data_IF_303879294808
#
_entry.id   IF_303879294808
#
_cell.length_a   1.000
_cell.length_b   1.000
_cell.length_c   1.000
_cell.angle_alpha   90.00
_cell.angle_beta   90.00
_cell.angle_gamma   90.00
#
_symmetry.space_group_name_H-M   'P 1'
#
loop_
_entity.id
_entity.type
_entity.pdbx_description
1 polymer ?
#
# COMPACT_ATOMS: atom_id res chain seq x y z
N UNK A 1 -27.39 36.55 72.33
CA UNK A 1 -27.42 35.83 70.95
C UNK A 1 -27.58 33.73 72.23
N UNK A 2 -28.21 33.31 71.62
CA UNK A 2 -29.40 32.93 70.17
C UNK A 2 -30.65 32.51 70.61
N UNK A 3 -31.86 32.22 69.31
CA UNK A 3 -33.08 32.44 69.50
C UNK A 3 -33.86 31.20 69.14
N UNK A 4 -34.82 31.16 69.39
CA UNK A 4 -35.61 29.39 69.64
C UNK A 4 -37.22 29.72 69.04
N UNK A 5 -37.59 29.06 68.39
CA UNK A 5 -39.28 28.65 68.27
C UNK A 5 -40.88 29.15 68.38
N UNK A 6 -41.55 28.99 67.97
CA UNK A 6 -42.36 27.99 67.15
C UNK A 6 -43.60 28.69 66.68
N UNK A 7 -44.61 27.17 66.24
CA UNK A 7 -45.94 27.16 65.88
C UNK A 7 -47.15 27.96 65.50
N UNK A 8 -48.12 27.89 65.14
CA UNK A 8 -49.21 26.63 64.92
C UNK A 8 -50.27 27.21 63.78
N UNK A 9 -51.16 25.97 63.14
CA UNK A 9 -52.39 25.45 62.89
C UNK A 9 -53.77 26.40 63.07
N UNK A 10 -55.25 25.91 62.09
CA UNK A 10 -55.47 24.66 61.89
C UNK A 10 -56.43 24.43 60.26
N UNK A 11 -56.74 23.52 59.94
CA UNK A 11 -58.34 23.13 59.23
C UNK A 11 -58.24 22.74 57.81
N UNK A 12 -58.87 21.68 57.89
CA UNK A 12 -60.01 20.58 56.03
C UNK A 12 -60.99 21.13 56.33
N UNK A 13 -61.76 20.38 55.42
CA UNK A 13 -61.77 19.75 53.90
C UNK A 13 -63.41 19.97 53.15
N UNK A 14 -63.62 19.73 51.39
CA UNK A 14 -64.68 18.87 51.13
C UNK A 14 -64.46 18.93 49.58
N UNK A 15 -64.55 17.61 49.17
CA UNK A 15 -64.09 17.45 47.62
C UNK A 15 -65.97 17.85 46.10
N UNK A 16 -65.16 17.33 45.15
CA UNK A 16 -65.66 18.08 43.63
C UNK A 16 -66.32 16.28 42.65
N UNK A 17 -66.33 15.56 42.76
CA UNK A 17 -66.46 14.08 42.48
C UNK A 17 -67.23 13.87 41.53
N UNK A 18 -68.55 14.63 41.20
CA UNK A 18 -69.74 14.35 40.47
C UNK A 18 -70.15 14.88 39.27
N UNK A 19 -69.30 15.66 38.90
CA UNK A 19 -69.36 16.33 37.20
C UNK A 19 -68.54 15.38 36.12
N UNK A 20 -67.59 15.15 36.74
CA UNK A 20 -66.65 14.40 35.77
C UNK A 20 -66.79 12.95 35.12
N UNK A 21 -67.95 12.19 35.25
CA UNK A 21 -68.56 10.91 34.46
C UNK A 21 -68.81 11.31 32.73
N UNK A 22 -69.39 12.56 32.42
CA UNK A 22 -69.99 12.24 31.44
C UNK A 22 -68.70 13.16 30.07
N UNK A 23 -67.90 13.75 30.62
CA UNK A 23 -66.98 14.45 29.97
C UNK A 23 -65.81 13.10 28.98
N UNK A 24 -65.69 12.02 30.08
CA UNK A 24 -64.82 11.04 29.71
C UNK A 24 -65.40 10.22 28.74
N UNK A 25 -66.44 9.90 28.40
CA UNK A 25 -67.37 9.65 27.46
C UNK A 25 -67.01 9.62 26.16
N UNK A 26 -67.38 10.72 25.62
CA UNK A 26 -67.12 11.28 24.17
C UNK A 26 -65.69 11.86 24.02
N UNK A 27 -64.98 12.10 25.15
CA UNK A 27 -63.16 12.49 24.59
C UNK A 27 -62.69 10.83 24.11
N UNK A 28 -63.19 9.96 24.82
CA UNK A 28 -62.69 8.88 24.81
C UNK A 28 -62.66 7.86 23.33
N UNK A 29 -64.16 8.34 22.95
CA UNK A 29 -64.24 7.69 21.43
C UNK A 29 -63.84 9.09 20.51
N UNK A 30 -63.57 10.00 20.30
CA UNK A 30 -63.29 10.79 19.62
C UNK A 30 -61.34 10.59 19.57
N UNK A 31 -60.71 10.49 20.34
CA UNK A 31 -59.53 10.17 20.74
C UNK A 31 -59.05 8.60 20.14
N UNK A 32 -59.68 7.69 20.64
CA UNK A 32 -59.62 6.21 19.76
C UNK A 32 -60.14 6.06 18.18
N UNK A 33 -60.95 7.15 17.75
CA UNK A 33 -61.18 7.52 16.42
C UNK A 33 -59.86 8.08 15.75
N UNK A 34 -58.93 8.89 16.09
CA UNK A 34 -57.73 10.22 15.88
C UNK A 34 -56.78 8.96 15.68
N UNK A 35 -56.40 7.83 17.01
CA UNK A 35 -55.40 6.91 17.05
C UNK A 35 -55.88 5.65 16.00
N UNK A 36 -57.27 5.44 15.61
CA UNK A 36 -57.47 4.48 15.07
C UNK A 36 -57.23 4.76 13.21
N UNK A 37 -57.05 6.26 12.52
CA UNK A 37 -57.10 6.79 11.87
C UNK A 37 -55.33 7.24 10.98
N UNK A 38 -55.00 7.62 12.79
CA UNK A 38 -53.13 7.82 12.61
C UNK A 38 -52.57 6.19 12.66
N UNK A 39 -53.42 5.40 13.27
CA UNK A 39 -52.76 3.73 13.31
C UNK A 39 -53.02 3.38 11.52
N UNK A 40 -54.07 3.40 11.02
CA UNK A 40 -54.05 3.06 9.74
C UNK A 40 -53.23 3.72 9.08
N UNK A 41 -53.17 4.45 8.57
CA UNK A 41 -52.08 5.63 8.18
C UNK A 41 -50.37 5.25 8.22
N UNK A 42 -49.85 4.46 9.37
CA UNK A 42 -48.46 4.26 10.09
C UNK A 42 -48.65 3.01 9.01
N UNK A 43 -50.01 2.27 9.15
CA UNK A 43 -49.78 0.44 8.82
C UNK A 43 -49.29 0.43 7.23
N UNK A 44 -50.10 1.34 6.64
CA UNK A 44 -49.81 1.88 5.65
C UNK A 44 -48.80 2.09 4.84
N UNK A 45 -48.15 3.00 5.68
CA UNK A 45 -46.48 3.60 5.38
C UNK A 45 -45.72 2.69 5.61
N UNK A 46 -45.94 2.17 6.56
CA UNK A 46 -44.81 0.64 6.91
C UNK A 46 -45.12 -0.76 5.76
N UNK A 47 -46.53 -0.97 5.50
CA UNK A 47 -46.63 -1.59 4.38
C UNK A 47 -46.03 -1.25 2.31
N UNK A 48 -46.15 -0.09 2.34
CA UNK A 48 -45.42 0.54 1.08
C UNK A 48 -44.10 0.36 1.36
N UNK A 49 -43.50 1.10 2.33
CA UNK A 49 -42.12 1.01 2.14
C UNK A 49 -41.26 -0.46 2.31
N UNK A 50 -42.44 -1.58 3.07
CA UNK A 50 -41.86 -3.07 3.02
C UNK A 50 -42.13 -3.37 1.41
N UNK A 51 -42.88 -3.26 0.82
CA UNK A 51 -43.32 -3.77 -0.81
C UNK A 51 -42.18 -2.93 -1.31
N UNK A 52 -41.62 -1.42 -1.52
CA UNK A 52 -40.34 -0.78 -2.03
C UNK A 52 -38.93 -1.40 -1.61
N UNK A 53 -39.09 -1.98 -0.59
CA UNK A 53 -37.81 -2.37 -0.34
C UNK A 53 -37.23 -3.89 -0.10
N UNK A 54 -38.67 -4.92 -0.36
CA UNK A 54 -38.39 -6.59 -0.80
C UNK A 54 -39.03 -6.70 -2.27
N UNK A 55 -39.72 -5.57 -2.90
CA UNK A 55 -39.90 -5.81 -3.92
C UNK A 55 -39.08 -5.15 -4.78
N UNK A 56 -37.55 -5.40 -5.30
CA UNK A 56 -36.87 -4.81 -6.10
C UNK A 56 -38.07 -5.14 -7.70
N UNK A 57 -38.27 -3.92 -8.24
CA UNK A 57 -38.94 -3.64 -9.65
C UNK A 57 -37.76 -4.41 -10.11
N UNK A 58 -39.21 -5.67 -11.11
CA UNK A 58 -38.86 -6.17 -12.31
C UNK A 58 -38.30 -5.24 -12.96
N UNK A 59 -36.80 -4.80 -13.28
CA UNK A 59 -35.72 -4.78 -14.58
C UNK A 59 -35.45 -6.02 -14.96
N UNK A 60 -36.17 -6.61 -16.13
CA UNK A 60 -35.93 -7.48 -17.24
C UNK A 60 -34.37 -7.61 -17.03
N UNK A 61 -33.79 -8.98 -16.65
CA UNK A 61 -32.19 -9.79 -16.77
C UNK A 61 -32.35 -9.80 -17.97
N UNK A 62 -31.38 -8.72 -18.95
CA UNK A 62 -31.00 -8.70 -20.12
C UNK A 62 -30.05 -10.03 -19.74
N UNK A 63 -29.65 -10.54 -20.54
CA UNK A 63 -28.66 -12.23 -20.67
C UNK A 63 -27.87 -11.45 -21.42
N UNK A 64 -26.71 -11.30 -20.26
CA UNK A 64 -25.56 -11.47 -20.20
C UNK A 64 -25.34 -12.77 -19.81
N UNK A 65 -24.67 -13.52 -21.19
CA UNK A 65 -24.61 -14.72 -21.29
C UNK A 65 -23.06 -14.21 -20.48
N UNK A 66 -22.33 -14.29 -19.38
CA UNK A 66 -21.41 -14.25 -18.70
C UNK A 66 -20.66 -15.51 -19.06
N UNK A 67 -20.29 -16.14 -21.03
CA UNK A 67 -19.45 -16.83 -20.94
C UNK A 67 -18.39 -16.93 -20.49
N UNK A 68 -18.19 -17.80 -19.58
CA UNK A 68 -16.31 -18.09 -18.94
C UNK A 68 -15.65 -18.34 -19.74
N UNK A 69 -15.03 -17.11 -20.74
CA UNK A 69 -14.27 -16.65 -22.00
C UNK A 69 -13.02 -15.82 -21.12
N UNK A 70 -11.88 -16.62 -20.81
CA UNK A 70 -10.52 -16.75 -20.87
C UNK A 70 -10.09 -15.01 -20.31
N UNK A 71 -9.18 -15.26 -19.27
CA UNK A 71 -8.04 -14.05 -18.66
C UNK A 71 -7.32 -13.74 -20.13
N UNK A 72 -7.60 -13.53 -21.14
CA UNK A 72 -6.58 -13.11 -21.68
C UNK A 72 -7.04 -11.70 -21.54
N UNK A 73 -6.15 -10.50 -20.96
CA UNK A 73 -5.97 -8.99 -21.12
C UNK A 73 -6.00 -8.76 -22.76
N UNK A 74 -6.54 -7.83 -23.55
CA UNK A 74 -6.71 -7.68 -24.49
C UNK A 74 -4.80 -7.75 -24.54
N UNK A 75 -4.19 -8.10 -25.37
CA UNK A 75 -2.82 -7.85 -26.15
C UNK A 75 -2.97 -6.36 -26.74
N UNK A 76 -2.11 -5.68 -25.44
CA UNK A 76 -2.37 -4.23 -25.47
C UNK A 76 -1.59 -3.76 -27.16
N UNK A 77 -1.86 -3.79 -28.15
CA UNK A 77 -0.96 -3.78 -29.46
C UNK A 77 0.57 -2.71 -28.97
N UNK A 78 1.44 -2.98 -29.35
CA UNK A 78 2.70 -2.29 -29.12
C UNK A 78 2.75 -1.31 -30.04
N UNK A 79 2.65 0.03 -30.07
CA UNK A 79 2.74 0.73 -31.03
C UNK A 79 4.72 0.98 -31.59
N UNK A 80 4.36 0.87 -32.87
CA UNK A 80 5.47 0.87 -33.66
C UNK A 80 6.44 1.57 -32.58
N UNK A 81 6.17 2.71 -32.75
CA UNK A 81 7.52 3.64 -31.74
C UNK A 81 7.87 3.25 -30.47
N UNK A 82 7.40 1.99 -30.05
CA UNK A 82 7.25 1.46 -28.82
C UNK A 82 8.15 0.21 -28.73
N UNK A 83 7.71 -0.40 -30.06
CA UNK A 83 8.16 -1.92 -30.28
C UNK A 83 10.05 -2.03 -30.32
N UNK A 84 10.47 -2.65 -29.67
CA UNK A 84 11.66 -3.93 -29.38
C UNK A 84 11.60 -4.97 -30.36
N UNK A 85 12.59 -5.29 -30.82
CA UNK A 85 12.34 -7.20 -31.22
C UNK A 85 13.78 -7.48 -30.25
N UNK A 86 13.87 -8.15 -29.65
CA UNK A 86 14.81 -8.84 -29.31
C UNK A 86 14.70 -10.54 -28.74
N UNK A 87 15.84 -11.40 -29.32
CA UNK A 87 15.26 -12.61 -29.01
C UNK A 87 14.37 -13.38 -30.21
N UNK A 88 13.75 -12.75 -31.02
CA UNK A 88 12.34 -13.19 -31.80
C UNK A 88 10.94 -12.80 -30.58
N UNK A 89 11.24 -12.24 -29.77
CA UNK A 89 10.30 -11.44 -29.00
C UNK A 89 9.89 -10.05 -29.18
N UNK A 90 8.76 -9.65 -28.73
CA UNK A 90 8.54 -8.41 -29.09
C UNK A 90 8.09 -6.87 -27.34
N UNK A 91 8.88 -6.46 -27.12
CA UNK A 91 8.67 -5.69 -25.90
C UNK A 91 8.19 -4.04 -26.11
N UNK A 92 8.02 -3.79 -24.85
CA UNK A 92 7.17 -2.60 -25.01
C UNK A 92 8.47 -1.88 -24.27
N UNK A 93 8.94 -0.71 -25.26
CA UNK A 93 10.12 -0.20 -24.41
C UNK A 93 9.83 0.95 -23.88
N UNK A 94 8.76 1.58 -24.48
CA UNK A 94 8.33 2.74 -23.92
C UNK A 94 7.20 2.79 -22.21
N UNK A 95 8.20 3.79 -21.08
CA UNK A 95 7.06 3.69 -20.07
C UNK A 95 5.48 4.06 -19.97
N UNK A 96 4.65 3.39 -19.58
CA UNK A 96 3.17 3.67 -19.67
C UNK A 96 2.83 4.57 -18.26
N UNK A 97 2.64 5.82 -18.46
CA UNK A 97 1.80 6.37 -16.65
C UNK A 97 0.79 5.22 -16.31
N UNK A 98 1.07 4.69 -15.33
CA UNK A 98 0.06 3.60 -14.30
C UNK A 98 -1.61 3.92 -14.57
N UNK A 99 -1.45 5.49 -13.88
CA UNK A 99 -3.47 5.86 -14.15
C UNK A 99 -3.83 6.48 -15.90
N UNK A 100 -2.93 6.72 -16.74
CA UNK A 100 -3.24 6.85 -18.12
C UNK A 100 -2.54 6.42 -18.94
N UNK A 101 -2.46 4.94 -19.40
CA UNK A 101 -1.88 4.50 -20.00
C UNK A 101 -0.96 4.89 -21.71
N UNK A 102 -1.96 6.06 -21.92
CA UNK A 102 -1.89 6.71 -23.29
C UNK A 102 -0.72 7.70 -23.12
N UNK A 103 -0.11 7.90 -21.97
CA UNK A 103 0.75 8.73 -21.43
C UNK A 103 2.15 8.19 -21.72
N UNK A 104 2.52 7.98 -23.09
CA UNK A 104 3.95 7.25 -23.26
C UNK A 104 4.99 8.30 -22.89
N UNK A 105 5.98 8.02 -22.11
CA UNK A 105 7.46 8.24 -21.78
C UNK A 105 8.62 8.18 -23.46
N UNK A 106 9.62 8.50 -22.96
CA UNK A 106 10.92 8.20 -23.68
C UNK A 106 11.06 6.77 -24.38
N UNK A 107 10.93 6.65 -25.64
CA UNK A 107 11.67 5.21 -25.69
C UNK A 107 12.52 5.07 -25.38
N UNK A 108 12.98 3.39 -24.72
CA UNK A 108 14.37 3.17 -24.32
C UNK A 108 14.86 2.55 -25.63
N UNK A 109 16.13 2.30 -25.48
CA UNK A 109 17.18 2.04 -26.85
C UNK A 109 17.26 0.61 -26.74
N UNK A 110 16.49 0.22 -27.73
CA UNK A 110 16.37 -1.54 -27.80
C UNK A 110 17.87 -1.70 -27.88
N UNK A 111 18.81 -1.55 -28.26
CA UNK A 111 20.68 -2.06 -27.54
C UNK A 111 20.35 -2.33 -26.40
N UNK A 112 19.91 -1.82 -25.61
CA UNK A 112 20.35 -2.32 -24.28
C UNK A 112 19.41 -3.71 -23.69
N UNK A 113 18.74 -4.35 -24.89
CA UNK A 113 17.87 -5.70 -24.30
C UNK A 113 18.38 -6.68 -23.78
N UNK A 114 20.30 -6.78 -24.20
CA UNK A 114 20.94 -8.08 -24.07
C UNK A 114 20.83 -7.52 -22.41
N UNK A 115 21.48 -6.56 -21.53
CA UNK A 115 21.76 -6.68 -20.27
C UNK A 115 20.07 -6.23 -19.28
N UNK A 116 19.33 -6.08 -20.45
CA UNK A 116 18.04 -6.13 -19.45
C UNK A 116 17.70 -7.51 -19.25
N UNK A 117 17.90 -8.29 -20.45
CA UNK A 117 17.89 -9.76 -20.43
C UNK A 117 18.81 -10.67 -19.42
N UNK A 118 20.05 -10.46 -19.35
CA UNK A 118 20.73 -10.47 -18.30
C UNK A 118 20.44 -10.22 -17.17
N UNK A 119 20.00 -9.21 -16.82
CA UNK A 119 19.15 -8.77 -15.08
C UNK A 119 17.81 -9.46 -15.07
N UNK A 120 17.19 -9.85 -15.94
CA UNK A 120 16.01 -11.03 -15.62
C UNK A 120 14.99 -9.46 -15.94
N UNK A 121 15.22 -8.61 -16.19
CA UNK A 121 13.78 -7.36 -16.43
C UNK A 121 12.85 -7.19 -17.95
N UNK A 122 13.69 -8.12 -18.51
CA UNK A 122 12.58 -8.52 -19.55
C UNK A 122 11.42 -9.32 -19.12
N UNK A 123 11.46 -10.37 -18.81
CA UNK A 123 10.90 -11.45 -17.75
C UNK A 123 9.85 -11.03 -16.53
N UNK A 124 9.06 -10.39 -16.68
CA UNK A 124 8.26 -10.32 -15.20
C UNK A 124 8.20 -11.54 -14.13
N UNK A 125 9.19 -12.70 -14.16
CA UNK A 125 8.66 -13.73 -13.84
C UNK A 125 9.34 -13.46 -12.23
N UNK A 126 10.04 -12.57 -12.14
CA UNK A 126 10.98 -11.96 -10.77
C UNK A 126 10.55 -11.44 -10.06
N UNK A 127 9.29 -10.95 -10.30
CA UNK A 127 8.94 -9.44 -9.65
C UNK A 127 7.73 -10.19 -8.81
N UNK A 128 8.31 -9.51 -7.34
CA UNK A 128 7.47 -10.07 -5.84
C UNK A 128 6.01 -8.94 -6.35
N UNK A 129 4.76 -10.02 -6.08
CA UNK A 129 3.61 -9.35 -6.08
C UNK A 129 3.27 -9.21 -4.89
N UNK A 130 3.40 -7.72 -4.08
CA UNK A 130 3.33 -7.24 -2.92
C UNK A 130 1.53 -7.15 -2.43
N UNK A 131 0.56 -7.70 -3.28
CA UNK A 131 -0.47 -7.64 -2.99
C UNK A 131 -1.01 -9.22 -2.39
N UNK A 132 0.04 -10.03 -2.90
CA UNK A 132 -0.29 -11.33 -2.41
C UNK A 132 1.04 -11.90 -1.57
N UNK A 133 2.01 -11.58 -2.07
CA UNK A 133 2.66 -12.26 -0.96
C UNK A 133 3.77 -11.84 0.11
N UNK A 134 4.35 -11.83 1.08
CA UNK A 134 5.51 -11.30 1.63
C UNK A 134 6.52 -11.12 1.69
N UNK A 135 7.33 -9.67 1.87
CA UNK A 135 8.17 -9.42 1.59
C UNK A 135 9.56 -10.50 2.05
N UNK A 136 9.89 -10.75 1.08
CA UNK A 136 11.47 -11.58 1.62
C UNK A 136 12.59 -10.52 2.48
N UNK A 137 13.30 -11.41 2.90
CA UNK A 137 14.09 -10.42 4.05
C UNK A 137 15.38 -10.08 3.44
N UNK A 138 15.24 -8.69 3.69
CA UNK A 138 15.68 -7.45 2.51
C UNK A 138 17.34 -7.67 3.38
N UNK A 139 18.52 -7.69 2.00
CA UNK A 139 19.73 -7.74 2.49
C UNK A 139 20.25 -6.58 2.28
N UNK A 140 21.18 -6.02 3.25
CA UNK A 140 21.79 -4.57 3.79
C UNK A 140 22.96 -4.79 2.57
N UNK A 141 23.06 -3.82 1.38
CA UNK A 141 23.42 -3.59 0.42
C UNK A 141 24.05 -1.91 0.70
N UNK A 142 25.43 -1.73 0.29
CA UNK A 142 26.12 -0.39 -0.32
C UNK A 142 27.32 -0.66 -1.15
N UNK A 143 27.41 0.63 -1.73
CA UNK A 143 28.47 0.53 -2.76
C UNK A 143 29.52 1.30 -2.78
N UNK A 144 30.64 1.83 -2.64
CA UNK A 144 31.72 2.69 -2.53
C UNK A 144 33.07 2.42 -3.23
N UNK A 145 33.22 3.52 -3.95
CA UNK A 145 34.48 4.22 -4.22
C UNK A 145 35.40 4.69 -3.29
N UNK A 146 37.05 4.69 -3.67
CA UNK A 146 38.16 4.76 -2.73
C UNK A 146 37.53 6.65 -1.97
N UNK A 147 37.41 6.87 -2.73
CA UNK A 147 37.01 8.68 -2.33
C UNK A 147 35.81 8.74 -1.29
N UNK A 148 34.98 7.78 -1.09
CA UNK A 148 34.17 7.56 0.00
C UNK A 148 34.55 6.09 0.31
N UNK A 149 35.39 5.45 0.81
CA UNK A 149 36.19 4.77 1.77
C UNK A 149 36.09 5.11 3.02
N UNK A 150 35.87 6.25 3.83
CA UNK A 150 35.82 6.49 4.59
C UNK A 150 34.46 6.54 5.27
N UNK A 151 33.31 7.88 4.57
CA UNK A 151 32.04 7.53 4.85
C UNK A 151 31.25 5.99 4.41
N UNK A 152 31.51 5.27 4.16
CA UNK A 152 31.38 3.62 3.67
C UNK A 152 31.90 2.76 4.91
N UNK A 153 33.39 2.86 5.80
CA UNK A 153 33.00 2.81 6.87
C UNK A 153 32.56 2.95 7.64
N UNK A 154 32.28 4.54 8.32
CA UNK A 154 31.23 5.30 8.68
C UNK A 154 30.03 4.45 8.64
N UNK A 155 29.20 4.63 8.13
CA UNK A 155 28.17 3.49 7.37
C UNK A 155 27.93 2.02 8.35
N UNK A 156 28.82 1.31 8.01
CA UNK A 156 29.26 -0.13 8.42
C UNK A 156 29.28 -0.18 9.90
N UNK A 157 29.72 1.02 10.92
CA UNK A 157 30.02 1.24 12.08
C UNK A 157 28.31 1.51 12.62
N UNK A 158 27.65 2.16 11.87
CA UNK A 158 26.02 2.58 12.86
C UNK A 158 25.36 1.58 12.68
N UNK A 159 25.85 0.83 10.85
CA UNK A 159 24.76 -0.55 10.66
C UNK A 159 25.40 -1.38 11.61
N UNK A 160 26.57 -1.56 12.29
CA UNK A 160 27.08 -2.64 13.68
C UNK A 160 26.49 -1.93 15.03
N UNK A 161 26.20 -0.79 15.03
CA UNK A 161 25.80 -0.22 16.35
C UNK A 161 24.27 -1.13 16.62
N UNK A 162 23.55 -0.92 15.36
CA UNK A 162 21.72 -0.80 15.65
C UNK A 162 21.33 -2.24 15.25
N UNK A 163 22.56 -2.98 14.53
CA UNK A 163 22.11 -4.69 13.54
C UNK A 163 23.37 -5.10 13.81
N UNK A 164 24.49 -5.65 14.94
CA UNK A 164 25.02 -5.88 15.32
C UNK A 164 25.91 -7.36 14.56
N UNK A 165 24.40 -8.32 14.45
CA UNK A 165 24.52 -9.68 13.75
C UNK A 165 23.96 -9.58 12.02
N UNK A 166 23.85 -7.94 11.66
CA UNK A 166 23.41 -8.09 10.09
C UNK A 166 24.84 -8.34 9.19
N UNK A 167 24.46 -9.04 8.02
CA UNK A 167 25.19 -9.37 7.07
C UNK A 167 24.97 -7.86 6.01
N UNK A 168 26.57 -7.61 5.62
CA UNK A 168 26.18 -6.06 4.35
C UNK A 168 27.16 -6.64 3.35
N UNK A 169 26.26 -6.38 2.35
CA UNK A 169 26.92 -6.73 1.18
C UNK A 169 27.38 -5.18 0.56
N UNK A 170 28.80 -5.20 0.37
CA UNK A 170 29.50 -4.04 0.18
C UNK A 170 29.85 -4.35 -1.92
N UNK A 171 29.83 -3.47 -2.67
CA UNK A 171 30.25 -3.00 -3.73
C UNK A 171 31.27 -2.38 -4.20
N UNK A 172 32.24 -2.81 -4.46
CA UNK A 172 33.66 -2.11 -4.76
C UNK A 172 33.18 -1.61 -6.13
N UNK A 173 33.68 -0.27 -6.18
CA UNK A 173 33.12 0.38 -7.21
C UNK A 173 34.75 1.46 -7.96
N UNK A 174 35.73 0.17 -7.68
CA UNK A 174 37.28 1.14 -7.37
C UNK A 174 37.80 1.50 -6.12
N UNK A 175 37.72 0.71 -5.44
CA UNK A 175 38.69 0.32 -4.33
C UNK A 175 40.16 0.77 -4.43
N UNK A 176 41.08 0.59 -3.11
CA UNK A 176 42.26 0.51 -3.56
C UNK A 176 42.69 -0.82 -2.72
N UNK A 177 43.93 -1.49 -3.11
CA UNK A 177 43.88 -2.94 -2.26
C UNK A 177 43.82 -2.96 -0.87
N UNK A 178 44.21 -1.95 -0.21
CA UNK A 178 44.43 -1.92 1.11
C UNK A 178 42.91 -1.22 1.53
N UNK A 179 42.39 -0.53 0.53
CA UNK A 179 40.67 -0.79 1.60
C UNK A 179 40.02 -2.07 1.13
N UNK A 180 40.18 -2.95 -0.03
CA UNK A 180 39.69 -3.90 -0.63
C UNK A 180 40.25 -4.99 1.12
N UNK A 181 41.21 -5.30 1.51
CA UNK A 181 42.11 -5.75 2.00
C UNK A 181 41.34 -5.24 3.67
N UNK A 182 41.32 -4.48 4.49
CA UNK A 182 40.54 -3.84 5.58
C UNK A 182 39.11 -4.14 5.44
N UNK A 183 38.21 -4.55 4.45
CA UNK A 183 36.55 -4.58 4.14
C UNK A 183 36.57 -6.42 4.51
N UNK A 184 37.80 -6.74 3.65
CA UNK A 184 37.65 -8.26 3.41
C UNK A 184 38.18 -8.93 5.22
N UNK A 185 38.04 -8.38 5.95
CA UNK A 185 38.96 -8.72 7.00
C UNK A 185 37.51 -8.10 8.38
N UNK A 186 36.69 -7.38 7.71
CA UNK A 186 35.74 -6.95 8.81
C UNK A 186 34.73 -8.35 8.87
N UNK A 187 34.21 -8.53 10.34
CA UNK A 187 33.13 -9.38 10.21
C UNK A 187 31.67 -9.23 9.87
N UNK A 188 31.13 -10.35 9.02
CA UNK A 188 30.06 -10.06 8.45
C UNK A 188 29.75 -8.57 7.29
N UNK A 189 30.96 -8.97 6.65
CA UNK A 189 31.08 -8.13 5.73
C UNK A 189 31.29 -8.60 4.09
N UNK A 190 30.64 -8.30 3.56
CA UNK A 190 30.80 -9.65 1.73
C UNK A 190 31.51 -8.35 0.84
N UNK A 191 32.46 -8.86 0.30
CA UNK A 191 32.75 -7.92 -0.86
C UNK A 191 32.73 -8.40 -1.86
N UNK A 192 31.81 -7.48 -3.17
CA UNK A 192 31.82 -7.71 -4.25
C UNK A 192 32.30 -6.95 -5.17
N UNK A 193 32.95 -7.44 -5.93
CA UNK A 193 33.34 -5.92 -7.34
C UNK A 193 32.24 -6.05 -7.87
N UNK A 194 32.04 -4.58 -8.51
CA UNK A 194 30.83 -4.13 -9.91
C UNK A 194 31.50 -4.85 -10.97
N UNK A 195 30.84 -5.22 -11.74
CA UNK A 195 31.47 -5.96 -13.06
C UNK A 195 31.40 -5.46 -14.05
N UNK A 196 32.13 -4.22 -14.16
CA UNK A 196 31.79 -3.13 -14.90
C UNK A 196 32.52 -3.19 -16.30
N UNK A 197 32.96 -4.49 -16.61
CA UNK A 197 33.57 -4.47 -17.81
C UNK A 197 32.73 -5.59 -18.54
N UNK A 198 30.99 -5.72 -18.12
CA UNK A 198 30.05 -6.34 -18.38
C UNK A 198 28.99 -5.25 -19.29
N UNK A 199 29.49 -4.25 -18.65
CA UNK A 199 28.41 -2.90 -19.12
C UNK A 199 29.39 -1.77 -19.76
N UNK A 200 28.72 -0.57 -21.08
CA UNK A 200 29.04 0.08 -21.63
C UNK A 200 29.80 0.85 -20.87
N UNK A 201 31.03 1.31 -21.61
CA UNK A 201 31.87 2.23 -20.69
C UNK A 201 31.78 3.70 -20.05
N UNK A 202 30.67 4.14 -19.90
CA UNK A 202 29.87 5.24 -19.45
C UNK A 202 29.49 5.01 -17.85
N UNK A 203 29.08 3.26 -18.17
CA UNK A 203 28.74 3.06 -16.50
C UNK A 203 29.55 3.04 -15.65
N UNK A 204 30.86 3.31 -15.51
CA UNK A 204 32.13 3.23 -14.82
C UNK A 204 32.39 4.66 -14.61
N UNK A 205 31.85 5.95 -15.38
CA UNK A 205 31.48 6.92 -14.79
C UNK A 205 30.93 7.36 -13.72
N UNK A 206 31.29 6.79 -12.34
CA UNK A 206 31.16 7.07 -11.11
C UNK A 206 30.07 8.24 -11.09
N UNK A 207 30.34 9.38 -11.37
CA UNK A 207 29.14 10.37 -11.45
C UNK A 207 28.25 10.62 -11.71
N UNK A 208 27.88 10.01 -12.96
CA UNK A 208 26.84 9.97 -13.36
C UNK A 208 25.38 8.47 -12.89
N UNK A 209 26.15 8.16 -11.62
CA UNK A 209 25.21 6.79 -10.62
C UNK A 209 24.41 5.77 -11.60
N UNK A 210 24.97 5.43 -13.05
CA UNK A 210 24.57 4.98 -13.86
C UNK A 210 24.20 3.55 -13.25
N UNK A 211 25.69 2.54 -12.79
CA UNK A 211 25.81 1.61 -12.16
C UNK A 211 24.69 1.33 -10.92
N UNK A 212 24.42 2.43 -10.25
CA UNK A 212 23.72 2.21 -9.25
C UNK A 212 21.98 1.36 -9.71
N UNK A 213 21.14 1.85 -10.23
CA UNK A 213 20.16 1.13 -10.58
C UNK A 213 20.48 -0.34 -11.07
N UNK A 214 21.68 -0.56 -12.19
CA UNK A 214 22.00 -2.20 -11.95
C UNK A 214 22.32 -2.95 -11.06
N UNK A 215 23.21 -2.19 -10.40
CA UNK A 215 23.57 -3.01 -9.37
C UNK A 215 22.17 -3.07 -8.08
N UNK A 216 21.38 -2.27 -7.61
CA UNK A 216 20.17 -2.60 -7.67
C UNK A 216 19.36 -4.01 -8.04
N UNK A 217 19.33 -3.81 -9.23
CA UNK A 217 18.38 -5.16 -10.03
C UNK A 217 19.22 -6.41 -9.95
N UNK A 218 20.90 -6.01 -9.68
CA UNK A 218 21.33 -7.51 -10.02
C UNK A 218 21.13 -8.34 -8.08
N UNK A 219 21.11 -7.46 -7.11
CA UNK A 219 20.98 -7.73 -5.77
C UNK A 219 19.44 -8.26 -5.59
N UNK A 220 18.14 -7.34 -6.32
CA UNK A 220 16.82 -7.23 -6.10
C UNK A 220 16.35 -9.08 -7.02
N UNK A 221 17.38 -9.27 -7.97
CA UNK A 221 17.18 -10.38 -8.14
C UNK A 221 17.63 -12.21 -7.59
N UNK A 222 18.42 -11.79 -6.83
CA UNK A 222 19.24 -12.76 -5.66
C UNK A 222 18.15 -12.51 -4.42
N UNK A 223 17.95 -11.73 -3.63
CA UNK A 223 17.20 -11.42 -2.45
C UNK A 223 15.80 -11.24 -2.23
N UNK A 224 15.25 -10.85 -3.97
CA UNK A 224 14.01 -10.41 -3.65
C UNK A 224 13.61 -9.24 -2.85
N UNK A 225 14.24 -8.98 -2.17
CA UNK A 225 14.37 -7.56 -1.32
C UNK A 225 15.43 -6.70 -0.92
N UNK A 226 15.83 -5.87 -0.81
CA UNK A 226 17.09 -4.90 0.11
C UNK A 226 16.58 -3.97 0.43
N UNK A 227 17.47 -3.38 1.45
CA UNK A 227 18.52 -1.80 2.01
C UNK A 227 19.40 -1.86 1.18
N UNK A 228 19.10 -1.03 0.10
CA UNK A 228 19.87 -0.12 -0.45
C UNK A 228 20.47 1.01 0.48
N UNK A 229 21.50 1.49 0.85
CA UNK A 229 22.03 2.55 1.27
C UNK A 229 23.26 3.23 0.91
N UNK A 230 23.35 4.28 0.62
CA UNK A 230 24.36 5.42 0.13
C UNK A 230 25.22 5.04 1.27
N UNK A 231 26.69 5.72 1.04
CA UNK A 231 27.80 5.86 2.18
C UNK A 231 27.85 6.67 3.24
N UNK A 232 26.82 7.81 2.82
CA UNK A 232 26.57 9.11 3.19
C UNK A 232 25.22 8.56 4.71
N UNK A 233 24.99 7.61 4.17
CA UNK A 233 23.64 7.23 5.56
C UNK A 233 23.98 6.82 6.56
N UNK A 234 23.19 7.09 7.48
CA UNK A 234 23.65 7.38 9.16
C UNK A 234 22.72 6.52 9.86
N UNK A 235 22.30 5.42 10.54
CA UNK A 235 21.45 4.62 11.45
C UNK A 235 21.31 4.78 12.59
N UNK A 236 20.74 5.51 13.34
CA UNK A 236 20.63 6.16 14.40
C UNK A 236 19.75 4.68 15.43
N UNK A 237 18.54 4.38 14.91
CA UNK A 237 17.99 3.74 15.54
C UNK A 237 17.20 2.17 14.49
N UNK A 238 16.36 1.23 14.95
CA UNK A 238 15.79 0.63 13.98
C UNK A 238 14.63 0.78 14.05
N UNK A 239 13.97 1.79 12.67
CA UNK A 239 12.70 2.16 12.52
C UNK A 239 12.30 1.05 11.07
N UNK A 240 12.68 0.39 10.84
CA UNK A 240 12.18 -0.74 9.79
C UNK A 240 10.92 -0.76 9.37
N UNK A 241 10.55 -1.67 10.62
CA UNK A 241 8.67 -1.53 10.84
C UNK A 241 7.36 -0.81 10.39
N UNK A 242 8.33 0.77 10.72
CA UNK A 242 7.39 1.78 9.98
C UNK A 242 7.10 1.52 8.22
N UNK A 243 8.50 1.34 7.66
CA UNK A 243 8.34 1.23 5.97
C UNK A 243 7.59 0.05 5.98
N UNK A 244 7.78 -1.20 6.52
CA UNK A 244 6.93 -2.29 6.44
C UNK A 244 5.50 -2.37 6.57
N UNK A 245 5.00 -1.29 7.73
CA UNK A 245 3.81 -1.20 8.39
C UNK A 245 3.31 -0.69 6.72
N UNK A 246 3.81 0.32 5.85
CA UNK A 246 3.10 0.88 5.23
C UNK A 246 2.95 -0.14 3.24
N UNK A 247 3.85 -1.06 3.71
CA UNK A 247 3.12 -1.75 2.64
C UNK A 247 1.86 -3.08 3.11
N UNK A 248 1.92 -3.69 4.41
CA UNK A 248 1.19 -3.90 4.80
C UNK A 248 -0.57 -3.04 4.89
N UNK A 249 -0.35 -1.99 4.96
CA UNK A 249 -1.16 -1.14 4.70
C UNK A 249 -1.93 -1.08 3.84
N UNK A 250 -1.39 -0.69 2.49
CA UNK A 250 -1.84 -0.92 1.10
C UNK A 250 -2.39 -2.09 0.86
N UNK A 251 -1.57 -3.23 1.15
CA UNK A 251 -2.45 -4.79 1.45
C UNK A 251 -3.52 -4.97 1.52
N UNK A 252 -4.06 -4.24 2.58
CA UNK A 252 -5.34 -4.22 3.64
C UNK A 252 -6.14 -3.29 2.60
N UNK A 253 -5.80 -2.09 2.14
CA UNK A 253 -6.52 -1.14 1.46
C UNK A 253 -7.04 -2.06 0.03
N UNK A 254 -6.70 -2.71 -0.73
CA UNK A 254 -6.37 -3.22 -1.94
C UNK A 254 -7.34 -4.42 -1.82
N UNK A 255 -7.38 -5.25 -0.75
CA UNK A 255 -8.05 -6.81 -0.49
C UNK A 255 -9.82 -5.82 -0.10
N UNK A 256 -9.71 -4.87 0.72
CA UNK A 256 -11.04 -3.75 1.15
C UNK A 256 -11.83 -3.93 -0.69
N UNK A 257 -11.41 -3.15 -1.73
CA UNK A 257 -12.26 -3.33 -2.46
C UNK A 257 -12.12 -4.09 -3.68
N UNK A 258 -12.21 -5.30 -3.76
CA UNK A 258 -12.00 -6.58 -4.10
C UNK A 258 -13.15 -7.61 -3.29
N UNK A 259 -13.37 -7.01 -2.44
CA UNK A 259 -14.79 -7.94 -1.60
C UNK A 259 -16.05 -7.61 -1.50
#
# INVERSE_FOLDING_TARGET
MPSAATHLLPGQPESPFREWRHWKVNVGRYLANIFRKKAQLLVGICVTVVILYTFPTITSPLLRTASRNDDRQPVQMISDECLCRYNNVSYDFCYHLPHNPAIKGRRFSCEHAPYLDDLGLLKGGNLIDLSREDLPTPAFVTAMSENHFDEGLTLIVYLRKVWPRQKIIVYDLGLSEQSVKDLKNKCLVELREFPFDKYPSNVRVLTQYRWKPILIAMVLDEYGAIWYMDTSVRWLKDRRQVVYEEFTCRRKADSHFLG
#
